data_IF_630068833404
#
_entry.id   IF_630068833404
#
_cell.length_a   1.000
_cell.length_b   1.000
_cell.length_c   1.000
_cell.angle_alpha   90.00
_cell.angle_beta   90.00
_cell.angle_gamma   90.00
#
_symmetry.space_group_name_H-M   'P 1'
#
loop_
_entity.id
_entity.type
_entity.pdbx_description
1 polymer ?
#
# COMPACT_ATOMS: atom_id res chain seq x y z
N UNK A 1 8.23 -2.14 24.75
CA UNK A 1 7.47 -2.19 23.44
C UNK A 1 7.91 -3.53 22.57
N UNK A 2 7.67 -4.51 22.66
CA UNK A 2 8.82 -5.44 21.65
C UNK A 2 8.48 -4.59 20.44
N UNK A 3 9.57 -4.41 19.50
CA UNK A 3 9.60 -4.19 18.19
C UNK A 3 9.68 -5.45 17.51
N UNK A 4 8.39 -5.79 16.91
CA UNK A 4 8.31 -6.40 16.09
C UNK A 4 8.61 -6.54 14.98
N UNK A 5 9.50 -6.93 14.27
CA UNK A 5 10.55 -6.92 12.66
C UNK A 5 10.05 -8.12 11.76
N UNK A 6 9.33 -8.02 11.24
CA UNK A 6 9.46 -8.46 10.08
C UNK A 6 10.31 -8.18 8.84
N UNK A 7 10.38 -9.67 7.83
CA UNK A 7 10.74 -9.29 6.30
C UNK A 7 9.64 -8.68 5.78
N UNK A 8 9.43 -7.62 5.38
CA UNK A 8 7.96 -7.68 4.55
C UNK A 8 8.84 -6.72 3.10
N UNK A 9 8.07 -7.56 1.88
CA UNK A 9 9.23 -7.12 0.62
C UNK A 9 7.76 -6.31 -0.02
N UNK A 10 7.91 -5.17 -0.62
CA UNK A 10 6.95 -4.71 -1.83
C UNK A 10 6.96 -4.24 -2.45
N UNK A 11 6.00 -4.69 -3.53
CA UNK A 11 6.63 -4.64 -4.78
C UNK A 11 5.49 -3.95 -5.73
N UNK A 12 4.95 -2.75 -6.52
CA UNK A 12 4.03 -2.17 -6.87
C UNK A 12 3.90 -2.53 -8.26
N UNK A 13 3.14 -2.19 -8.78
CA UNK A 13 2.98 -2.37 -10.70
C UNK A 13 1.89 -1.29 -11.09
N UNK A 14 1.88 -0.38 -12.04
CA UNK A 14 1.18 0.36 -12.27
C UNK A 14 0.13 -0.28 -13.36
N UNK A 15 -1.06 0.13 -13.12
CA UNK A 15 -2.33 -0.08 -14.17
C UNK A 15 -2.82 1.22 -14.59
N UNK A 16 -2.84 1.63 -15.49
CA UNK A 16 -2.89 3.14 -16.46
C UNK A 16 -4.57 2.56 -16.42
N UNK A 17 -5.73 2.67 -15.85
CA UNK A 17 -7.07 2.56 -16.08
C UNK A 17 -7.59 3.48 -16.78
N UNK A 18 -7.05 3.68 -18.58
CA UNK A 18 -7.75 4.57 -19.21
C UNK A 18 -9.32 4.44 -19.31
N UNK A 19 -10.10 5.30 -18.81
CA UNK A 19 -11.74 4.91 -18.91
C UNK A 19 -12.53 6.20 -18.52
N UNK A 20 -13.12 6.64 -19.26
CA UNK A 20 -14.15 7.95 -18.55
C UNK A 20 -14.81 8.65 -20.17
N UNK A 21 -14.87 7.74 -21.48
CA UNK A 21 -15.59 8.06 -22.52
C UNK A 21 -17.26 9.15 -21.87
N UNK A 22 -17.40 10.32 -22.19
CA UNK A 22 -18.49 11.11 -21.83
C UNK A 22 -18.75 11.92 -23.14
N UNK A 23 -19.99 11.50 -23.91
CA UNK A 23 -20.66 12.31 -24.97
C UNK A 23 -21.47 13.14 -24.11
N UNK A 24 -21.14 14.45 -23.84
CA UNK A 24 -22.32 15.67 -23.76
C UNK A 24 -21.30 16.38 -23.90
N UNK A 25 -21.92 17.51 -25.30
CA UNK A 25 -21.41 19.00 -25.61
C UNK A 25 -21.23 19.59 -23.81
N UNK A 26 -20.80 19.84 -23.41
CA UNK A 26 -20.56 20.65 -21.98
C UNK A 26 -19.52 21.45 -22.22
N UNK A 27 -19.85 23.04 -22.16
CA UNK A 27 -18.55 24.09 -22.34
C UNK A 27 -17.90 24.02 -21.20
N UNK A 28 -16.57 23.49 -21.03
CA UNK A 28 -15.20 23.61 -20.87
C UNK A 28 -15.10 23.97 -19.36
N UNK A 29 -15.41 22.58 -18.50
CA UNK A 29 -14.15 22.51 -17.10
C UNK A 29 -14.33 21.03 -16.83
N UNK A 30 -13.77 20.37 -18.24
CA UNK A 30 -13.05 18.95 -17.90
C UNK A 30 -11.92 19.13 -17.36
N UNK A 31 -12.16 19.56 -15.98
CA UNK A 31 -10.80 18.37 -15.42
C UNK A 31 -11.39 16.91 -15.36
N UNK A 32 -10.93 16.30 -15.95
CA UNK A 32 -10.67 14.65 -16.02
C UNK A 32 -9.98 14.83 -15.42
N UNK A 33 -10.08 14.39 -14.02
CA UNK A 33 -9.07 14.11 -12.71
C UNK A 33 -8.46 12.71 -13.73
N UNK A 34 -7.25 13.01 -13.91
CA UNK A 34 -6.76 11.70 -14.25
C UNK A 34 -5.82 11.09 -12.92
N UNK A 35 -6.95 10.52 -12.25
CA UNK A 35 -7.30 9.26 -11.90
C UNK A 35 -6.20 7.79 -12.33
N UNK A 36 -5.23 7.64 -11.47
CA UNK A 36 -4.86 5.58 -11.83
C UNK A 36 -4.69 5.37 -10.77
N UNK A 37 -5.01 4.17 -10.92
CA UNK A 37 -4.89 3.05 -10.02
C UNK A 37 -3.35 2.07 -10.23
N UNK A 38 -2.90 1.69 -8.75
CA UNK A 38 -1.71 1.19 -8.42
C UNK A 38 -1.87 -0.02 -7.78
N UNK A 39 -1.62 -1.09 -8.48
CA UNK A 39 -1.43 -2.34 -7.40
C UNK A 39 -0.32 -2.51 -6.78
N UNK A 40 -0.45 -2.77 -5.93
CA UNK A 40 0.57 -2.75 -4.46
C UNK A 40 0.68 -4.73 -4.43
N UNK A 41 1.89 -5.40 -4.38
CA UNK A 41 1.78 -6.51 -4.37
C UNK A 41 2.73 -6.85 -3.14
N UNK A 42 2.76 -7.63 -2.61
CA UNK A 42 3.86 -7.88 -1.34
C UNK A 42 3.49 -9.84 -1.04
N UNK A 43 4.85 -9.60 -0.83
CA UNK A 43 5.26 -11.12 0.22
C UNK A 43 4.88 -11.27 1.28
N UNK A 44 3.96 -11.72 1.89
CA UNK A 44 4.45 -12.08 3.37
C UNK A 44 5.20 -12.21 3.78
N UNK A 45 5.46 -11.89 5.11
CA UNK A 45 6.57 -12.35 6.14
C UNK A 45 6.32 -13.79 6.32
N UNK A 46 7.75 -14.64 6.32
CA UNK A 46 7.78 -15.62 6.63
C UNK A 46 9.05 -15.97 7.71
N UNK A 47 9.32 -14.95 8.17
CA UNK A 47 10.77 -14.67 9.14
C UNK A 47 10.66 -13.35 9.71
N UNK A 48 10.52 -14.14 11.45
CA UNK A 48 11.02 -12.10 11.89
C UNK A 48 12.46 -12.11 11.74
N UNK A 49 12.94 -10.92 12.20
CA UNK A 49 14.26 -10.33 12.43
C UNK A 49 15.06 -10.84 12.99
N UNK A 50 14.16 -10.80 14.41
CA UNK A 50 15.11 -11.32 15.77
C UNK A 50 15.27 -12.81 15.80
N UNK A 51 15.13 -13.88 14.55
CA UNK A 51 14.83 -15.19 14.37
C UNK A 51 14.13 -15.68 15.44
N UNK A 52 12.97 -15.30 16.02
CA UNK A 52 11.97 -16.17 17.14
C UNK A 52 11.07 -16.48 15.85
N UNK A 53 10.77 -17.91 16.59
CA UNK A 53 9.60 -18.81 16.15
C UNK A 53 8.80 -17.43 15.39
N UNK A 54 8.11 -17.99 13.61
CA UNK A 54 6.84 -17.46 13.40
C UNK A 54 5.56 -18.43 13.57
N UNK A 55 4.85 -18.11 14.21
CA UNK A 55 4.07 -18.89 15.09
C UNK A 55 2.35 -18.84 14.03
N UNK A 56 1.76 -19.85 13.52
CA UNK A 56 0.67 -19.94 12.66
C UNK A 56 -0.36 -18.55 12.69
N UNK A 57 -0.90 -17.97 12.44
CA UNK A 57 -2.09 -16.78 12.71
C UNK A 57 -1.13 -15.16 13.82
N UNK A 58 0.02 -15.00 13.91
CA UNK A 58 0.73 -14.31 14.50
C UNK A 58 -0.09 -12.67 13.36
N UNK A 59 -0.15 -12.91 12.42
CA UNK A 59 -0.65 -11.86 11.72
C UNK A 59 -1.86 -11.83 11.63
N UNK A 60 -2.44 -10.28 12.10
CA UNK A 60 -3.78 -9.67 11.99
C UNK A 60 -3.96 -9.40 11.12
N UNK A 61 -2.68 -8.34 10.09
CA UNK A 61 -3.03 -8.19 8.99
C UNK A 61 -1.76 -6.94 8.33
N UNK A 62 -2.21 -6.01 7.92
CA UNK A 62 -1.37 -5.25 7.03
C UNK A 62 -1.96 -3.73 7.58
N UNK A 63 -0.82 -2.99 7.21
CA UNK A 63 -1.43 -1.70 6.95
C UNK A 63 -0.22 -1.03 5.72
N UNK A 64 -0.63 -0.44 5.03
CA UNK A 64 -0.28 0.21 3.91
C UNK A 64 -0.47 2.15 3.97
N UNK A 65 0.74 2.34 3.60
CA UNK A 65 0.94 4.11 4.30
C UNK A 65 1.34 4.16 2.79
N UNK A 66 0.69 5.72 2.00
CA UNK A 66 0.83 6.35 1.30
C UNK A 66 0.78 7.46 1.20
N UNK A 67 1.51 8.61 0.09
CA UNK A 67 0.87 9.87 -0.05
C UNK A 67 2.09 10.32 -1.00
N UNK A 68 2.03 11.96 -1.65
CA UNK A 68 2.93 12.76 -2.75
C UNK A 68 4.22 12.85 -1.89
N UNK A 69 4.26 12.74 -0.33
CA UNK A 69 5.48 13.14 0.00
C UNK A 69 6.12 11.89 0.96
N UNK A 70 7.66 12.61 0.31
CA UNK A 70 8.34 11.27 1.41
C UNK A 70 7.82 11.51 2.84
N UNK A 71 8.36 10.36 3.76
CA UNK A 71 7.59 9.82 4.82
C UNK A 71 7.23 11.60 5.53
N UNK A 72 6.97 11.93 6.62
CA UNK A 72 5.66 11.24 7.17
C UNK A 72 4.22 10.81 5.55
N UNK A 73 3.69 9.80 5.52
CA UNK A 73 2.34 9.19 4.50
C UNK A 73 1.50 10.00 5.22
N UNK A 74 0.60 10.47 4.71
CA UNK A 74 -0.83 11.62 4.76
C UNK A 74 -2.01 10.41 4.68
N UNK A 75 -1.91 9.62 4.06
CA UNK A 75 -2.59 8.32 4.33
C UNK A 75 -2.28 7.04 4.82
N UNK A 76 -3.21 6.06 5.22
CA UNK A 76 -3.22 4.84 5.65
C UNK A 76 -4.38 3.86 5.25
N UNK A 77 -4.31 2.52 4.78
CA UNK A 77 -4.62 1.69 4.60
C UNK A 77 -4.86 0.33 5.75
N UNK A 78 -5.97 0.31 6.52
CA UNK A 78 -5.91 -1.38 6.99
C UNK A 78 -6.44 -2.41 6.20
N UNK A 79 -5.58 -3.64 6.03
CA UNK A 79 -5.76 -4.63 5.28
C UNK A 79 -5.97 -5.61 6.27
N UNK A 80 -7.04 -5.74 6.42
CA UNK A 80 -7.59 -7.01 7.44
C UNK A 80 -7.54 -8.30 7.57
N UNK A 81 -7.00 -8.57 6.19
CA UNK A 81 -6.99 -9.68 5.86
C UNK A 81 -5.33 -10.53 5.76
N UNK A 82 -5.17 -11.10 6.97
CA UNK A 82 -3.59 -11.54 6.97
C UNK A 82 -3.08 -12.54 5.42
N UNK A 83 -3.88 -13.12 4.90
CA UNK A 83 -3.20 -13.49 4.04
C UNK A 83 -3.30 -13.15 2.68
N UNK A 84 -3.99 -11.64 2.82
CA UNK A 84 -3.70 -10.68 1.22
C UNK A 84 -2.24 -10.65 1.11
N UNK A 85 -1.95 -10.80 -0.31
CA UNK A 85 -0.85 -10.61 -0.94
C UNK A 85 -0.71 -9.41 -1.83
N UNK A 86 -1.85 -8.58 -2.16
CA UNK A 86 -2.03 -7.84 -3.21
C UNK A 86 -3.17 -6.69 -2.30
N UNK A 87 -3.06 -5.28 -2.73
CA UNK A 87 -3.92 -4.21 -2.84
C UNK A 87 -3.92 -3.03 -3.66
N UNK A 88 -5.23 -3.35 -4.47
CA UNK A 88 -5.54 -2.15 -5.53
C UNK A 88 -5.85 -0.47 -5.13
N UNK A 89 -4.64 0.22 -4.80
CA UNK A 89 -4.81 1.75 -4.66
C UNK A 89 -5.74 2.10 -5.81
N UNK A 90 -6.38 2.75 -5.72
CA UNK A 90 -7.36 3.57 -6.47
C UNK A 90 -7.36 5.25 -6.69
N UNK A 91 -7.94 6.10 -7.23
CA UNK A 91 -8.46 7.27 -7.45
C UNK A 91 -7.23 7.97 -6.84
N UNK A 92 -5.69 7.83 -6.89
CA UNK A 92 -4.37 8.23 -6.50
C UNK A 92 -4.57 9.38 -8.18
N UNK A 93 -3.23 10.71 -7.32
CA UNK A 93 -2.99 11.93 -8.12
C UNK A 93 -1.97 12.63 -7.99
N UNK A 94 -1.24 13.04 -9.01
CA UNK A 94 -0.13 13.27 -9.32
C UNK A 94 1.05 12.92 -10.25
N UNK A 95 1.94 12.82 -9.94
CA UNK A 95 3.21 12.24 -11.03
C UNK A 95 3.92 11.09 -9.81
N UNK A 96 4.01 11.34 -8.71
CA UNK A 96 5.06 10.27 -7.88
C UNK A 96 3.86 10.22 -6.80
N UNK A 97 4.17 8.69 -6.19
CA UNK A 97 3.62 8.37 -4.92
C UNK A 97 5.15 7.98 -3.73
N UNK A 98 4.87 7.32 -2.92
CA UNK A 98 5.34 7.25 -1.88
C UNK A 98 4.70 5.75 -0.94
N UNK A 99 4.50 4.74 -1.09
CA UNK A 99 4.25 3.78 -0.61
C UNK A 99 4.79 2.44 0.37
N UNK A 100 4.88 2.31 1.62
CA UNK A 100 5.96 1.88 2.62
C UNK A 100 4.81 1.12 3.40
N UNK A 101 4.45 -0.21 3.50
CA UNK A 101 3.76 -0.75 4.49
C UNK A 101 4.26 -1.72 5.90
N UNK A 102 3.45 -1.81 6.93
CA UNK A 102 4.03 -2.74 8.13
C UNK A 102 2.56 -3.71 8.25
N UNK A 103 2.94 -4.78 9.14
CA UNK A 103 2.55 -6.03 9.76
C UNK A 103 2.13 -5.60 11.10
N UNK A 104 1.04 -6.24 11.26
CA UNK A 104 -0.21 -6.28 12.06
C UNK A 104 -0.27 -7.66 12.70
N UNK A 105 0.16 -7.09 14.55
CA UNK A 105 -0.39 -9.09 15.22
C UNK A 105 -1.24 -8.64 15.61
N UNK A 106 -1.35 -10.66 16.20
CA UNK A 106 -2.98 -10.30 16.95
C UNK A 106 -3.03 -9.26 18.18
N UNK A 107 -2.44 -8.50 18.58
CA UNK A 107 -2.01 -7.76 19.49
C UNK A 107 -2.13 -6.26 19.11
N UNK A 108 -2.35 -6.07 17.86
CA UNK A 108 -2.70 -4.76 17.22
C UNK A 108 -0.90 -3.96 17.57
N UNK A 109 -0.24 -4.55 17.38
CA UNK A 109 1.44 -4.15 17.73
C UNK A 109 1.47 -4.26 15.83
N UNK A 110 2.74 -2.98 15.36
CA UNK A 110 2.84 -2.76 14.19
C UNK A 110 4.24 -2.88 14.38
N UNK A 111 4.47 -3.57 13.01
CA UNK A 111 6.51 -3.74 12.31
C UNK A 111 7.00 -2.53 12.19
N UNK A 112 8.37 -2.52 12.18
CA UNK A 112 8.97 -1.44 11.12
C UNK A 112 8.05 -1.50 9.52
N UNK A 113 8.62 -0.61 9.35
CA UNK A 113 7.91 -0.03 7.61
C UNK A 113 8.94 -1.28 6.92
N UNK A 114 8.17 -1.72 5.63
CA UNK A 114 9.14 -2.29 4.36
C UNK A 114 10.26 -1.36 4.10
N UNK A 115 10.37 -1.45 3.04
CA UNK A 115 11.44 -0.54 1.84
C UNK A 115 10.51 -0.01 1.88
N UNK A 116 10.28 1.46 1.40
CA UNK A 116 9.76 2.14 1.03
C UNK A 116 9.71 2.23 -0.85
N UNK A 117 8.25 2.09 -1.61
CA UNK A 117 8.63 2.19 -2.63
C UNK A 117 8.15 3.60 -3.13
N UNK A 118 8.44 3.82 -4.61
CA UNK A 118 8.58 5.70 -5.32
C UNK A 118 7.61 4.61 -6.48
N UNK A 119 6.83 5.33 -6.68
CA UNK A 119 5.42 4.86 -8.14
C UNK A 119 4.77 6.27 -8.75
N UNK A 120 6.40 6.11 -9.97
CA UNK A 120 5.39 6.85 -10.53
C UNK A 120 4.59 6.89 -11.57
N UNK A 121 3.07 7.81 -11.71
CA UNK A 121 1.96 7.89 -12.27
C UNK A 121 2.68 8.07 -13.71
#
# INVERSE_FOLDING_TARGET
MTKISFILIIIAALVTGCGGGANAHVPNTSNAMNLASVKINWQAPTDRIDGSAFKSGEISGYKLYYGTTDAPYSNAVSITDPAATQYMLVGVRGSVYYVAMTVVDQGGNESQFSNQLQVNL
#
